data_IF_582625139479
#
_entry.id   IF_582625139479
#
_cell.length_a   1.000
_cell.length_b   1.000
_cell.length_c   1.000
_cell.angle_alpha   90.00
_cell.angle_beta   90.00
_cell.angle_gamma   90.00
#
_symmetry.space_group_name_H-M   'P 1'
#
loop_
_entity.id
_entity.type
_entity.pdbx_description
1 polymer ?
#
# COMPACT_ATOMS: atom_id res chain seq x y z
N UNK A 1 0.88 14.86 -23.98
CA UNK A 1 -0.09 14.71 -23.29
C UNK A 1 0.10 15.85 -22.32
N UNK A 2 -0.01 17.15 -22.19
CA UNK A 2 0.20 17.84 -21.25
C UNK A 2 -0.22 17.79 -19.56
N UNK A 3 0.58 17.57 -18.54
CA UNK A 3 0.05 17.08 -17.21
C UNK A 3 -0.70 18.90 -17.31
N UNK A 4 -1.98 18.33 -16.96
CA UNK A 4 -2.47 19.55 -16.38
C UNK A 4 -2.41 20.16 -14.70
N UNK A 5 -1.90 20.93 -14.42
CA UNK A 5 -1.42 21.79 -13.40
C UNK A 5 -2.21 21.26 -12.32
N UNK A 6 -2.25 20.63 -11.10
CA UNK A 6 -3.11 20.95 -10.16
C UNK A 6 -3.46 22.12 -9.32
N UNK A 7 -2.65 23.31 -10.00
CA UNK A 7 -2.93 24.76 -9.11
C UNK A 7 -3.98 25.35 -9.24
N UNK A 8 -5.05 24.98 -9.81
CA UNK A 8 -5.88 26.03 -9.79
C UNK A 8 -7.35 25.48 -9.43
N UNK A 9 -7.11 24.34 -8.45
CA UNK A 9 -8.48 24.20 -7.45
C UNK A 9 -7.99 24.36 -5.86
N UNK A 10 -8.67 25.27 -5.42
CA UNK A 10 -8.22 25.80 -3.93
C UNK A 10 -8.90 24.24 -3.39
N UNK A 11 -8.53 24.06 -2.51
CA UNK A 11 -8.97 22.61 -1.63
C UNK A 11 -9.54 23.19 -1.01
N UNK A 12 -11.15 22.57 -0.65
CA UNK A 12 -12.20 22.68 0.28
C UNK A 12 -12.26 21.72 1.07
N UNK A 13 -11.12 22.15 2.58
CA UNK A 13 -11.17 20.75 3.19
C UNK A 13 -13.05 20.58 4.09
N UNK A 14 -13.95 21.41 4.27
CA UNK A 14 -14.71 21.47 4.71
C UNK A 14 -15.99 20.42 3.80
N UNK A 15 -15.64 20.42 2.47
CA UNK A 15 -16.52 19.73 1.47
C UNK A 15 -15.91 18.46 1.62
N UNK A 16 -14.85 18.49 2.06
CA UNK A 16 -13.92 16.72 1.92
C UNK A 16 -14.26 16.24 2.97
N UNK A 17 -14.35 17.25 3.84
CA UNK A 17 -15.19 16.70 5.55
C UNK A 17 -16.41 16.15 5.26
N UNK A 18 -17.25 16.57 4.63
CA UNK A 18 -18.40 16.32 4.26
C UNK A 18 -18.61 15.05 4.10
N UNK A 19 -17.45 14.22 2.90
CA UNK A 19 -18.13 13.01 2.34
C UNK A 19 -17.79 11.62 3.42
N UNK A 20 -17.39 12.03 4.42
CA UNK A 20 -16.53 11.55 5.83
C UNK A 20 -17.74 10.96 6.74
N UNK A 21 -18.77 10.03 6.65
CA UNK A 21 -19.94 10.16 7.70
C UNK A 21 -19.92 10.33 9.14
N UNK A 22 -18.50 9.84 9.73
CA UNK A 22 -18.10 9.54 10.84
C UNK A 22 -17.39 10.56 11.33
N UNK A 23 -17.05 12.07 10.27
CA UNK A 23 -16.36 13.01 10.85
C UNK A 23 -17.72 14.46 10.32
N UNK A 24 -18.68 14.13 10.20
CA UNK A 24 -20.23 15.04 10.45
C UNK A 24 -20.18 16.08 11.59
N UNK A 25 -19.88 15.47 12.63
CA UNK A 25 -19.78 16.35 13.77
C UNK A 25 -18.73 17.65 13.34
N UNK A 26 -19.22 19.04 13.66
CA UNK A 26 -18.30 19.90 13.40
C UNK A 26 -17.45 19.90 14.67
N UNK A 27 -17.39 19.18 15.77
CA UNK A 27 -17.06 19.32 17.08
C UNK A 27 -15.87 18.50 16.94
N UNK A 28 -15.67 17.45 16.12
CA UNK A 28 -14.95 16.58 16.09
C UNK A 28 -14.02 16.98 15.17
N UNK A 29 -12.19 17.08 16.08
CA UNK A 29 -11.03 16.97 15.04
C UNK A 29 -10.52 15.62 15.45
N UNK A 30 -10.26 14.84 13.82
CA UNK A 30 -9.81 13.97 13.92
C UNK A 30 -8.34 14.15 13.77
N UNK A 31 -7.87 13.64 14.39
CA UNK A 31 -5.87 13.54 13.69
C UNK A 31 -5.24 12.34 13.96
N UNK A 32 -5.77 11.37 14.10
CA UNK A 32 -5.32 10.01 13.68
C UNK A 32 -5.33 9.19 12.30
N UNK A 33 -5.35 10.01 11.38
CA UNK A 33 -5.37 8.89 10.18
C UNK A 33 -4.62 8.40 9.82
N UNK A 34 -3.53 8.48 10.42
CA UNK A 34 -1.97 7.63 10.43
C UNK A 34 -2.26 5.95 10.72
N UNK A 35 -2.94 6.14 11.78
CA UNK A 35 -3.44 4.38 12.36
C UNK A 35 -4.36 4.08 11.61
N UNK A 36 -5.73 5.13 11.53
CA UNK A 36 -7.16 4.13 10.78
C UNK A 36 -7.58 5.72 9.85
N UNK A 37 -7.52 5.48 8.52
CA UNK A 37 -8.00 6.41 7.63
C UNK A 37 -9.65 5.87 7.86
N UNK A 38 -10.28 7.09 7.64
CA UNK A 38 -11.38 7.17 7.55
C UNK A 38 -12.24 6.91 6.57
N UNK A 39 -13.60 6.18 6.67
CA UNK A 39 -14.30 5.89 5.64
C UNK A 39 -15.03 6.45 4.67
N UNK A 40 -14.98 7.61 3.33
CA UNK A 40 -15.74 7.60 2.38
C UNK A 40 -16.75 7.29 2.45
N UNK A 41 -18.16 7.60 2.27
CA UNK A 41 -19.60 7.63 2.05
C UNK A 41 -19.70 6.78 0.68
N UNK A 42 -18.65 7.07 0.07
CA UNK A 42 -18.79 6.15 -1.91
C UNK A 42 -18.57 4.99 -1.29
N UNK A 43 -17.36 4.46 -0.43
CA UNK A 43 -16.57 3.95 0.17
C UNK A 43 -18.13 2.23 0.85
N UNK A 44 -18.80 3.22 1.43
CA UNK A 44 -19.69 2.88 2.49
C UNK A 44 -20.98 2.17 1.63
N UNK A 45 -21.27 2.65 0.56
CA UNK A 45 -22.42 2.59 -0.12
C UNK A 45 -21.81 1.11 -0.89
N UNK A 46 -20.93 1.75 -1.59
CA UNK A 46 -19.85 0.43 -2.70
C UNK A 46 -20.57 -0.92 -1.90
N UNK A 47 -19.39 -1.05 -0.88
CA UNK A 47 -20.29 -2.39 0.48
C UNK A 47 -21.18 -2.78 0.59
N UNK A 48 -22.13 -1.82 0.98
CA UNK A 48 -23.39 -2.02 0.75
C UNK A 48 -24.38 -2.47 0.28
N UNK A 49 -24.02 -2.15 -0.93
CA UNK A 49 -24.50 -2.31 -2.46
C UNK A 49 -23.84 -3.49 -2.57
N UNK A 50 -22.77 -4.04 -2.53
CA UNK A 50 -22.04 -5.41 -3.07
C UNK A 50 -22.76 -6.67 -2.12
N UNK A 51 -22.94 -6.20 -0.72
CA UNK A 51 -23.38 -7.35 0.33
C UNK A 51 -24.89 -7.68 0.15
N UNK A 52 -25.58 -6.59 -0.45
CA UNK A 52 -27.01 -6.81 -0.83
C UNK A 52 -27.13 -7.69 -2.24
N UNK A 53 -26.67 -7.40 -2.90
CA UNK A 53 -26.89 -7.46 -4.46
C UNK A 53 -25.78 -8.56 -5.55
N UNK A 54 -24.73 -9.02 -4.91
CA UNK A 54 -23.65 -9.41 -5.50
C UNK A 54 -22.50 -9.78 -4.83
N UNK A 55 -23.11 -10.58 -3.42
CA UNK A 55 -22.01 -10.88 -2.86
C UNK A 55 -22.34 -12.86 -2.94
N UNK A 56 -21.18 -13.24 -3.27
CA UNK A 56 -21.16 -14.88 -3.40
C UNK A 56 -19.58 -14.58 -4.04
N UNK A 57 -19.03 -16.26 -4.42
CA UNK A 57 -17.79 -16.57 -4.36
C UNK A 57 -17.42 -16.05 -5.44
N UNK A 58 -15.94 -15.15 -5.91
CA UNK A 58 -15.46 -14.35 -6.65
C UNK A 58 -15.14 -16.00 -7.59
N UNK A 59 -14.90 -15.80 -9.11
CA UNK A 59 -13.66 -17.18 -10.07
C UNK A 59 -14.78 -18.55 -9.83
N UNK A 60 -15.99 -18.86 -8.70
CA UNK A 60 -16.15 -20.07 -8.57
C UNK A 60 -17.63 -20.27 -8.83
N UNK A 61 -18.12 -19.28 -9.09
CA UNK A 61 -19.50 -20.02 -9.17
C UNK A 61 -20.33 -19.43 -10.99
N UNK A 62 -20.85 -20.39 -11.47
CA UNK A 62 -21.40 -20.19 -13.02
C UNK A 62 -22.79 -19.00 -13.15
N UNK A 63 -23.43 -19.12 -11.59
CA UNK A 63 -24.51 -18.35 -11.45
C UNK A 63 -24.48 -16.80 -11.47
N UNK A 64 -25.37 -16.03 -11.47
CA UNK A 64 -25.73 -14.51 -11.70
C UNK A 64 -25.04 -13.94 -10.30
N UNK A 65 -25.14 -14.21 -9.07
CA UNK A 65 -24.38 -13.60 -8.11
C UNK A 65 -22.92 -13.94 -8.41
N UNK A 66 -22.51 -14.85 -8.68
CA UNK A 66 -20.82 -15.06 -8.60
C UNK A 66 -20.42 -14.09 -9.54
N UNK A 67 -20.82 -14.34 -11.29
CA UNK A 67 -20.71 -13.58 -12.65
C UNK A 67 -20.75 -11.90 -11.99
N UNK A 68 -20.95 -11.50 -11.07
CA UNK A 68 -21.60 -10.19 -10.66
C UNK A 68 -20.16 -9.81 -9.53
N UNK A 69 -20.01 -10.60 -8.88
CA UNK A 69 -18.90 -10.50 -7.81
C UNK A 69 -17.64 -10.83 -8.46
N UNK A 70 -17.76 -11.73 -9.25
CA UNK A 70 -16.23 -11.86 -9.98
C UNK A 70 -16.06 -10.58 -10.87
N UNK A 71 -16.85 -9.65 -11.43
CA UNK A 71 -17.16 -8.71 -12.37
C UNK A 71 -16.24 -7.81 -12.01
N UNK A 72 -16.82 -7.52 -10.61
CA UNK A 72 -16.74 -6.24 -10.23
C UNK A 72 -15.45 -6.39 -9.24
N UNK A 73 -15.24 -7.63 -8.97
CA UNK A 73 -13.41 -7.80 -8.36
C UNK A 73 -12.62 -7.73 -9.79
N UNK A 74 -12.96 -8.20 -10.93
CA UNK A 74 -11.87 -7.61 -12.05
C UNK A 74 -11.98 -6.13 -12.29
N UNK A 75 -13.23 -5.74 -11.95
CA UNK A 75 -12.93 -4.04 -12.49
C UNK A 75 -12.44 -3.36 -11.47
N UNK A 76 -12.51 -3.84 -10.34
CA UNK A 76 -11.13 -3.39 -9.21
C UNK A 76 -9.85 -3.45 -9.81
N UNK A 77 -9.44 -4.60 -10.24
CA UNK A 77 -8.21 -4.87 -10.29
C UNK A 77 -7.90 -4.04 -10.88
N UNK A 78 -8.48 -4.26 -11.87
CA UNK A 78 -7.93 -3.48 -13.46
C UNK A 78 -8.30 -2.05 -13.28
N UNK A 79 -8.54 -1.41 -12.53
CA UNK A 79 -8.87 0.21 -12.03
C UNK A 79 -7.48 0.10 -11.14
N UNK A 80 -7.26 -0.40 -10.41
CA UNK A 80 -6.35 -0.31 -9.69
C UNK A 80 -5.01 -0.20 -9.93
N UNK A 81 -4.68 -1.30 -11.40
CA UNK A 81 -3.76 -1.61 -12.41
C UNK A 81 -3.79 0.31 -12.87
N UNK A 82 -4.51 0.65 -13.60
CA UNK A 82 -4.76 1.65 -14.23
C UNK A 82 -3.91 2.90 -13.42
N UNK A 83 -4.43 2.78 -11.69
CA UNK A 83 -4.23 4.12 -11.04
C UNK A 83 -2.40 3.87 -10.85
N UNK A 84 -1.98 3.03 -10.85
CA UNK A 84 -0.74 2.32 -10.32
C UNK A 84 0.35 2.46 -11.76
N UNK A 85 -0.37 2.72 -12.86
CA UNK A 85 0.34 2.57 -14.30
C UNK A 85 0.85 1.12 -14.18
N UNK A 86 0.39 0.22 -13.96
CA UNK A 86 0.59 -0.99 -13.94
C UNK A 86 0.31 -2.13 -15.69
N UNK A 87 1.24 -2.13 -16.13
CA UNK A 87 0.62 -3.09 -17.44
C UNK A 87 -0.20 -4.12 -17.38
N UNK A 88 -0.57 -4.49 -16.29
CA UNK A 88 -1.74 -5.68 -16.32
C UNK A 88 -2.37 -5.38 -15.18
N UNK A 89 -4.03 -5.59 -15.22
CA UNK A 89 -4.09 -5.84 -13.63
C UNK A 89 -3.95 -7.67 -12.87
N UNK A 90 -3.35 -8.66 -14.18
CA UNK A 90 -2.52 -9.40 -13.62
C UNK A 90 -1.70 -9.06 -12.05
N UNK A 91 -1.14 -7.87 -12.55
CA UNK A 91 0.00 -7.58 -11.74
C UNK A 91 -0.32 -6.84 -10.04
N UNK A 92 -1.64 -7.06 -9.84
CA UNK A 92 -1.98 -6.53 -8.74
C UNK A 92 -2.74 -7.45 -7.92
N UNK A 93 -2.12 -8.05 -6.79
CA UNK A 93 -2.72 -8.71 -5.86
C UNK A 93 -3.31 -7.89 -4.47
N UNK A 94 -4.61 -8.30 -4.51
CA UNK A 94 -5.42 -7.43 -3.26
C UNK A 94 -4.87 -8.29 -1.99
N UNK A 95 -4.39 -7.38 -0.69
CA UNK A 95 -4.18 -8.34 0.28
C UNK A 95 -5.12 -8.07 1.66
N UNK A 96 -5.35 -8.45 3.01
CA UNK A 96 -5.39 -7.55 3.85
C UNK A 96 -4.94 -6.08 4.48
N UNK A 97 -4.16 -5.58 3.64
CA UNK A 97 -3.10 -4.13 4.00
C UNK A 97 -1.48 -4.45 3.94
N UNK A 98 -0.98 -3.78 4.14
CA UNK A 98 0.10 -3.48 4.05
C UNK A 98 0.87 -4.29 4.68
N UNK A 99 0.70 -4.88 5.67
CA UNK A 99 1.38 -5.65 6.67
C UNK A 99 1.48 -7.05 6.05
N UNK A 100 0.30 -7.34 5.53
CA UNK A 100 -0.03 -8.55 4.88
C UNK A 100 0.78 -8.84 3.67
N UNK A 101 0.73 -7.54 2.72
CA UNK A 101 1.52 -7.66 1.46
C UNK A 101 2.83 -7.99 1.65
N UNK A 102 3.43 -6.73 2.41
CA UNK A 102 4.92 -7.18 3.01
C UNK A 102 4.96 -8.42 3.06
N UNK A 103 4.36 -9.39 4.22
CA UNK A 103 5.18 -10.27 4.54
C UNK A 103 4.50 -11.64 3.49
N UNK A 104 4.01 -11.32 2.94
CA UNK A 104 3.76 -12.09 1.30
C UNK A 104 4.60 -12.01 0.81
N UNK A 105 5.08 -11.13 0.32
CA UNK A 105 6.70 -10.53 -0.25
C UNK A 105 7.72 -11.04 0.41
N UNK A 106 7.83 -11.37 1.69
CA UNK A 106 8.97 -11.63 2.63
C UNK A 106 9.11 -13.37 2.29
N UNK A 107 7.85 -13.41 2.52
CA UNK A 107 7.70 -15.38 2.55
C UNK A 107 7.86 -15.91 0.97
N UNK A 108 7.23 -15.33 0.15
CA UNK A 108 7.41 -15.88 -1.44
C UNK A 108 8.80 -14.64 -2.29
N UNK A 109 8.75 -13.86 -2.85
CA UNK A 109 10.07 -13.63 -3.83
C UNK A 109 11.41 -13.51 -2.76
N UNK A 110 11.17 -13.15 -0.99
CA UNK A 110 11.87 -13.37 -0.45
C UNK A 110 13.06 -14.96 -0.40
N UNK A 111 11.85 -16.09 -0.48
CA UNK A 111 12.81 -17.16 -0.31
C UNK A 111 13.93 -17.41 -1.59
N UNK A 112 13.29 -16.60 -2.67
CA UNK A 112 14.68 -16.75 -3.83
C UNK A 112 16.14 -16.02 -3.21
N UNK A 113 15.91 -15.54 -2.50
CA UNK A 113 17.10 -14.59 -1.92
C UNK A 113 18.56 -16.08 -1.08
N UNK A 114 19.73 -15.73 -1.58
CA UNK A 114 20.50 -16.18 -0.86
C UNK A 114 21.36 -15.54 -0.07
N UNK A 115 21.98 -16.56 0.81
CA UNK A 115 22.66 -15.74 1.81
C UNK A 115 24.39 -14.54 1.01
N UNK A 116 24.06 -13.66 2.20
CA UNK A 116 25.16 -12.67 1.36
C UNK A 116 24.42 -11.36 0.38
N UNK A 117 23.07 -11.92 0.10
CA UNK A 117 22.00 -10.53 -0.73
C UNK A 117 21.85 -9.77 0.36
N UNK A 118 21.42 -8.42 -0.26
CA UNK A 118 21.23 -7.08 0.79
C UNK A 118 20.13 -6.95 0.37
N UNK A 119 19.24 -6.47 1.21
CA UNK A 119 18.05 -5.60 1.73
C UNK A 119 18.04 -4.13 2.08
N UNK A 120 17.96 -3.42 1.30
CA UNK A 120 18.38 -2.01 2.21
C UNK A 120 16.70 -1.42 2.78
N UNK A 121 16.83 -1.18 3.88
CA UNK A 121 15.81 -0.75 4.50
C UNK A 121 15.97 1.20 4.41
N UNK A 122 15.10 1.85 5.16
CA UNK A 122 14.79 2.97 6.07
C UNK A 122 15.41 2.95 7.35
N UNK A 123 15.90 4.19 8.17
CA UNK A 123 15.58 4.17 8.95
C UNK A 123 14.25 4.92 9.71
N UNK A 124 13.36 4.83 8.84
CA UNK A 124 11.93 5.41 9.04
C UNK A 124 11.01 4.53 9.01
N UNK A 125 11.36 3.39 8.86
CA UNK A 125 9.86 2.17 8.77
C UNK A 125 9.44 1.96 9.68
N UNK A 126 8.09 1.43 9.46
CA UNK A 126 7.30 0.99 10.36
C UNK A 126 7.67 -0.62 10.67
N UNK A 127 7.02 -0.90 11.91
CA UNK A 127 7.18 -2.02 12.02
C UNK A 127 6.72 -3.45 11.08
N UNK A 128 5.80 -3.07 9.99
CA UNK A 128 5.15 -3.50 9.40
C UNK A 128 6.22 -3.86 8.19
N UNK A 129 7.57 -2.86 7.72
CA UNK A 129 8.61 -2.82 6.80
C UNK A 129 9.71 -3.19 7.77
N UNK A 130 9.96 -3.86 8.90
CA UNK A 130 11.22 -3.85 9.46
C UNK A 130 11.14 -5.76 9.42
N UNK A 131 10.23 -5.66 10.85
CA UNK A 131 10.03 -7.15 11.28
C UNK A 131 10.19 -8.18 10.24
N UNK A 132 9.34 -8.21 9.14
CA UNK A 132 9.55 -9.53 7.73
C UNK A 132 10.32 -9.68 7.12
N UNK A 133 11.27 -8.40 6.93
CA UNK A 133 12.63 -8.35 6.66
C UNK A 133 13.86 -9.07 7.77
N UNK A 134 14.04 -8.51 8.38
CA UNK A 134 14.59 -9.12 10.17
C UNK A 134 14.21 -10.77 9.79
N UNK A 135 13.47 -11.35 9.86
CA UNK A 135 13.07 -13.13 9.99
C UNK A 135 13.47 -13.62 9.06
N UNK A 136 13.08 -12.59 7.85
CA UNK A 136 13.91 -13.07 5.86
C UNK A 136 15.72 -13.06 6.42
N UNK A 137 16.10 -12.36 6.86
CA UNK A 137 17.38 -12.45 7.47
C UNK A 137 18.52 -13.14 8.18
N UNK A 138 17.06 -13.08 9.07
CA UNK A 138 17.64 -14.78 10.14
C UNK A 138 17.73 -15.86 9.81
N UNK A 139 17.02 -16.42 8.76
CA UNK A 139 16.64 -17.26 8.19
C UNK A 139 17.18 -17.66 6.95
N UNK A 140 17.14 -16.78 6.21
CA UNK A 140 18.12 -17.03 4.86
C UNK A 140 19.58 -16.53 4.58
N UNK A 141 20.30 -15.82 6.12
CA UNK A 141 21.65 -15.25 5.65
C UNK A 141 22.06 -13.61 4.97
N UNK A 142 20.19 -13.42 4.54
CA UNK A 142 20.67 -12.14 4.16
C UNK A 142 20.83 -10.90 4.63
N UNK A 143 21.81 -10.07 4.51
CA UNK A 143 22.11 -8.65 5.00
C UNK A 143 20.63 -7.82 5.25
N UNK A 144 21.05 -7.15 6.12
CA UNK A 144 20.08 -5.43 6.07
C UNK A 144 20.78 -4.56 6.27
N UNK A 145 20.49 -3.76 5.16
CA UNK A 145 21.17 -2.49 5.44
C UNK A 145 20.19 -1.49 5.45
N UNK A 146 20.97 -0.03 5.80
CA UNK A 146 19.85 1.34 6.30
C UNK A 146 20.33 2.35 5.81
N UNK A 147 19.23 2.70 5.25
CA UNK A 147 19.59 4.66 4.48
C UNK A 147 19.52 5.01 5.65
N UNK A 148 20.33 6.33 6.61
CA UNK A 148 20.15 6.66 7.56
C UNK A 148 19.42 7.90 7.22
N UNK A 149 18.97 8.67 8.35
CA UNK A 149 18.35 10.17 8.23
C UNK A 149 18.64 11.10 8.38
N UNK A 150 18.66 12.03 8.12
CA UNK A 150 19.10 13.33 8.48
C UNK A 150 18.76 14.43 9.69
N UNK A 151 19.06 14.96 10.15
CA UNK A 151 18.65 15.83 11.39
C UNK A 151 17.11 16.35 11.16
N UNK A 152 17.36 16.55 10.12
CA UNK A 152 16.13 17.12 10.04
C UNK A 152 14.09 16.29 9.74
N UNK A 153 14.87 14.67 9.77
CA UNK A 153 14.18 13.77 9.28
C UNK A 153 13.94 13.31 8.14
N UNK A 154 14.39 13.65 7.56
CA UNK A 154 14.83 13.07 6.00
C UNK A 154 15.70 11.92 5.86
N UNK A 155 15.51 11.43 4.66
CA UNK A 155 16.50 9.86 4.45
C UNK A 155 17.33 11.09 3.97
N UNK A 156 18.78 10.75 4.07
CA UNK A 156 20.29 11.39 3.45
C UNK A 156 20.24 10.13 2.89
N UNK A 157 19.89 10.72 1.56
CA UNK A 157 20.03 10.18 0.15
C UNK A 157 21.42 10.59 -0.14
N UNK A 158 22.19 11.44 0.35
CA UNK A 158 23.81 11.74 -0.36
C UNK A 158 24.54 10.61 0.30
N UNK A 159 24.29 9.71 1.14
CA UNK A 159 24.58 7.87 1.60
C UNK A 159 24.28 7.02 0.91
N UNK A 160 23.32 7.36 0.07
CA UNK A 160 22.56 6.01 -0.96
C UNK A 160 23.51 5.23 -1.31
N UNK A 161 25.04 6.01 -2.18
CA UNK A 161 26.25 5.19 -2.42
C UNK A 161 26.92 4.45 -2.05
N UNK A 162 26.74 4.72 -0.87
CA UNK A 162 27.43 4.34 0.57
C UNK A 162 27.06 3.08 0.81
N UNK A 163 25.45 2.72 0.42
CA UNK A 163 24.58 1.88 1.43
C UNK A 163 24.08 0.75 0.37
N UNK A 164 23.58 1.28 -1.11
CA UNK A 164 23.37 0.66 -2.10
C UNK A 164 24.81 -0.05 -2.86
N UNK A 165 24.87 -1.16 -2.61
CA UNK A 165 25.97 -2.65 -3.05
C UNK A 165 25.47 -3.25 -4.64
N UNK A 166 26.13 -3.52 -4.62
CA UNK A 166 26.11 -4.59 -5.96
C UNK A 166 24.99 -5.99 -5.74
N UNK A 167 25.24 -5.91 -4.50
CA UNK A 167 24.43 -7.12 -3.53
C UNK A 167 22.67 -6.79 -3.18
N UNK A 168 22.66 -5.55 -3.42
CA UNK A 168 21.18 -5.27 -3.09
C UNK A 168 20.50 -5.68 -3.71
N UNK A 169 19.59 -6.73 -3.51
CA UNK A 169 18.30 -7.01 -4.34
C UNK A 169 16.62 -6.69 -4.18
N UNK A 170 16.79 -5.96 -3.09
CA UNK A 170 15.89 -5.45 -2.78
C UNK A 170 15.80 -4.05 -1.74
N UNK A 171 14.79 -3.24 -2.73
CA UNK A 171 15.37 -1.60 -1.91
C UNK A 171 13.56 -1.37 -1.25
N UNK A 172 13.40 -1.15 -0.06
CA UNK A 172 12.18 -1.58 0.82
C UNK A 172 11.90 -0.22 1.63
N UNK A 173 11.34 0.82 1.15
CA UNK A 173 11.50 2.58 1.83
C UNK A 173 9.92 2.74 1.79
N UNK A 174 9.53 3.00 3.12
CA UNK A 174 8.65 4.07 3.43
C UNK A 174 8.64 5.23 2.42
N UNK A 175 7.55 5.79 1.71
CA UNK A 175 7.63 7.08 1.05
C UNK A 175 7.13 8.59 1.99
N UNK A 176 6.55 8.14 3.13
CA UNK A 176 6.00 8.86 4.03
C UNK A 176 5.84 8.32 5.30
N UNK A 177 6.75 8.63 6.57
CA UNK A 177 6.54 7.81 7.69
C UNK A 177 5.65 8.82 8.43
N UNK A 178 4.61 8.08 9.51
CA UNK A 178 3.95 8.76 10.79
C UNK A 178 4.72 8.98 11.68
#
# INVERSE_FOLDING_TARGET
MKARRLSDRTFDAAALKREFPSLTNPRLYYLDSAATAQMPKVVLDALRRFELEARANVHEGVHRLARAATAAYQDARARAARFLHAKSAQEVVFTYGATSSINLLASSWGALLEPGDEILLSALEHHSNLVPWQRLAERRGVALRFLPMTAEGRLDLDRLETVLTERCRLVAITHCSN
#
